data_IF_478950774445
#
_entry.id   IF_478950774445
#
_cell.length_a   1.000
_cell.length_b   1.000
_cell.length_c   1.000
_cell.angle_alpha   90.00
_cell.angle_beta   90.00
_cell.angle_gamma   90.00
#
_symmetry.space_group_name_H-M   'P 1'
#
loop_
_entity.id
_entity.type
_entity.pdbx_description
1 polymer ?
#
# COMPACT_ATOMS: atom_id res chain seq x y z
N UNK A 1 55.03 23.92 42.24
CA UNK A 1 55.44 22.31 41.91
C UNK A 1 56.06 22.02 43.22
N UNK A 2 54.90 20.68 43.21
CA UNK A 2 53.89 20.06 42.55
C UNK A 2 53.07 18.98 43.19
N UNK A 3 52.20 18.45 42.37
CA UNK A 3 51.37 17.32 42.83
C UNK A 3 50.00 17.34 43.31
N UNK A 4 48.59 17.61 42.54
CA UNK A 4 47.29 17.58 42.88
C UNK A 4 47.18 15.77 42.69
N UNK A 5 46.10 15.22 43.56
CA UNK A 5 45.93 14.12 43.53
C UNK A 5 44.19 14.17 43.88
N UNK A 6 43.59 13.32 43.30
CA UNK A 6 42.08 13.09 43.64
C UNK A 6 41.24 13.21 43.02
N UNK A 7 40.85 13.58 41.92
CA UNK A 7 39.65 13.20 41.07
C UNK A 7 39.66 12.30 39.61
N UNK A 8 39.37 11.25 39.78
CA UNK A 8 39.37 10.20 38.32
C UNK A 8 37.35 10.88 38.06
N UNK A 9 37.19 11.41 37.00
CA UNK A 9 37.95 10.97 35.80
C UNK A 9 36.76 10.34 34.61
N UNK A 10 36.05 10.81 33.99
CA UNK A 10 34.82 10.25 33.04
C UNK A 10 35.62 9.49 32.23
N UNK A 11 35.08 8.21 32.16
CA UNK A 11 35.69 7.01 30.76
C UNK A 11 34.69 6.26 30.44
N UNK A 12 34.19 6.80 29.88
CA UNK A 12 34.08 6.02 28.55
C UNK A 12 34.16 4.11 27.83
N UNK A 13 33.22 3.86 27.24
CA UNK A 13 32.69 2.73 26.62
C UNK A 13 32.29 1.20 27.86
N UNK A 14 31.24 1.34 27.88
CA UNK A 14 30.94 -0.07 27.60
C UNK A 14 30.98 -0.58 26.21
N UNK A 15 31.87 -1.82 26.32
CA UNK A 15 31.77 -2.43 24.58
C UNK A 15 30.99 -3.50 25.04
N UNK A 16 29.70 -3.33 24.27
CA UNK A 16 28.96 -4.91 24.16
C UNK A 16 29.49 -5.80 23.73
N UNK A 17 30.06 -7.01 24.46
CA UNK A 17 30.44 -7.86 24.14
C UNK A 17 29.68 -8.91 22.70
N UNK A 18 30.05 -8.82 21.92
CA UNK A 18 29.93 -9.67 20.78
C UNK A 18 30.31 -10.72 21.08
N UNK A 19 29.83 -12.06 21.77
CA UNK A 19 29.46 -13.39 22.43
C UNK A 19 28.82 -14.08 21.34
N UNK A 20 30.16 -14.16 20.31
CA UNK A 20 29.07 -15.43 18.99
C UNK A 20 28.42 -16.63 19.85
N UNK A 21 27.54 -16.95 19.96
CA UNK A 21 26.85 -18.28 19.83
C UNK A 21 25.44 -18.86 19.72
N UNK A 22 24.50 -18.81 18.55
CA UNK A 22 23.57 -19.23 18.12
C UNK A 22 23.61 -18.63 16.70
N UNK A 23 24.43 -18.90 15.57
CA UNK A 23 24.87 -18.58 14.11
C UNK A 23 23.84 -19.48 13.14
N UNK A 24 22.50 -18.31 12.70
CA UNK A 24 21.89 -18.77 11.83
C UNK A 24 22.80 -18.71 10.53
N UNK A 25 22.44 -20.18 9.81
CA UNK A 25 23.25 -20.50 8.79
C UNK A 25 23.47 -19.59 7.48
N UNK A 26 22.73 -18.35 7.27
CA UNK A 26 22.77 -17.79 5.79
C UNK A 26 23.46 -15.94 6.37
N UNK A 27 24.03 -15.82 5.43
CA UNK A 27 24.08 -14.22 5.77
C UNK A 27 23.09 -13.46 5.73
N UNK A 28 23.11 -12.21 6.11
CA UNK A 28 21.97 -11.42 6.30
C UNK A 28 21.27 -11.01 4.98
N UNK A 29 22.18 -11.03 4.18
CA UNK A 29 21.80 -10.72 2.67
C UNK A 29 20.66 -11.84 1.93
N UNK A 30 21.39 -13.25 2.57
CA UNK A 30 20.24 -14.55 1.73
C UNK A 30 19.06 -13.89 2.91
N UNK A 31 18.75 -13.88 3.87
CA UNK A 31 17.52 -13.83 4.85
C UNK A 31 16.59 -12.78 3.80
N UNK A 32 17.36 -11.43 3.61
CA UNK A 32 16.62 -10.82 2.71
C UNK A 32 15.94 -10.98 1.78
N UNK A 33 16.84 -11.52 0.86
CA UNK A 33 16.41 -12.23 -0.61
C UNK A 33 14.97 -13.26 -0.09
N UNK A 34 15.41 -14.26 1.05
CA UNK A 34 14.25 -14.88 0.53
C UNK A 34 12.95 -14.94 1.76
N UNK A 35 13.31 -13.65 2.59
CA UNK A 35 11.89 -13.21 3.10
C UNK A 35 11.71 -11.94 2.61
N UNK A 36 12.32 -11.13 1.69
CA UNK A 36 11.37 -9.97 1.33
C UNK A 36 11.27 -10.66 -0.62
N UNK A 37 11.44 -10.63 -1.33
CA UNK A 37 11.41 -10.95 -2.54
C UNK A 37 9.97 -12.14 -2.91
N UNK A 38 9.61 -13.29 -1.91
CA UNK A 38 8.57 -13.33 -2.31
C UNK A 38 6.96 -12.80 -2.08
N UNK A 39 7.21 -12.33 -0.60
CA UNK A 39 5.74 -11.26 -0.52
C UNK A 39 5.86 -10.27 -1.96
N UNK A 40 6.68 -9.82 -1.84
CA UNK A 40 6.81 -8.80 -2.86
C UNK A 40 6.38 -9.01 -4.46
N UNK A 41 6.89 -10.29 -5.04
CA UNK A 41 6.11 -11.33 -5.70
C UNK A 41 5.07 -11.05 -5.40
N UNK A 42 4.48 -11.53 -4.48
CA UNK A 42 3.09 -12.59 -3.83
C UNK A 42 2.28 -11.63 -4.15
N UNK A 43 2.65 -10.02 -3.66
CA UNK A 43 1.28 -8.96 -3.74
C UNK A 43 1.49 -8.59 -5.22
N UNK A 44 2.40 -9.05 -5.90
CA UNK A 44 2.60 -8.15 -6.98
C UNK A 44 1.58 -9.03 -7.79
N UNK A 45 1.89 -10.69 -7.75
CA UNK A 45 0.83 -11.37 -8.20
C UNK A 45 -0.63 -11.25 -7.92
N UNK A 46 -0.90 -11.45 -6.81
CA UNK A 46 -1.76 -11.25 -6.50
C UNK A 46 -3.12 -10.02 -6.81
N UNK A 47 -1.92 -8.57 -7.00
CA UNK A 47 -2.47 -8.00 -7.87
C UNK A 47 -3.08 -8.22 -8.78
N UNK A 48 -2.38 -8.18 -9.96
CA UNK A 48 -1.89 -8.94 -11.13
C UNK A 48 -3.37 -9.97 -11.59
N UNK A 49 -3.72 -10.59 -10.51
CA UNK A 49 -4.55 -11.47 -10.32
C UNK A 49 -5.72 -10.79 -10.30
N UNK A 50 -6.31 -10.07 -9.51
CA UNK A 50 -7.26 -9.33 -8.71
C UNK A 50 -7.74 -8.44 -10.11
N UNK A 51 -6.66 -8.01 -10.89
CA UNK A 51 -7.17 -7.08 -12.52
C UNK A 51 -7.41 -8.26 -13.56
N UNK A 52 -6.97 -9.06 -13.67
CA UNK A 52 -7.38 -9.90 -14.97
C UNK A 52 -8.48 -10.71 -14.93
N UNK A 53 -8.88 -11.03 -13.61
CA UNK A 53 -9.76 -12.28 -13.15
C UNK A 53 -11.55 -11.80 -13.50
N UNK A 54 -11.49 -10.45 -12.76
CA UNK A 54 -12.74 -9.86 -12.29
C UNK A 54 -12.92 -8.45 -12.68
N UNK A 55 -14.40 -8.35 -12.95
CA UNK A 55 -15.28 -6.96 -13.09
C UNK A 55 -14.61 -5.85 -12.10
N UNK A 56 -14.65 -4.95 -12.77
CA UNK A 56 -14.26 -3.35 -11.89
C UNK A 56 -14.72 -2.87 -10.69
N UNK A 57 -16.02 -2.77 -10.80
CA UNK A 57 -16.93 -2.96 -9.34
C UNK A 57 -16.21 -4.27 -8.43
N UNK A 58 -15.75 -5.53 -8.90
CA UNK A 58 -15.86 -6.09 -7.91
C UNK A 58 -14.11 -6.43 -7.59
N UNK A 59 -13.48 -5.88 -8.24
CA UNK A 59 -12.01 -6.11 -8.07
C UNK A 59 -11.84 -5.03 -6.62
N UNK A 60 -12.42 -3.92 -6.83
CA UNK A 60 -12.49 -2.73 -5.32
C UNK A 60 -13.11 -3.41 -4.08
N UNK A 61 -14.10 -3.82 -4.02
CA UNK A 61 -14.01 -4.74 -2.85
C UNK A 61 -13.07 -5.86 -2.09
N UNK A 62 -12.91 -6.22 -3.26
CA UNK A 62 -11.85 -7.55 -3.01
C UNK A 62 -10.63 -6.75 -2.76
N UNK A 63 -9.91 -6.17 -3.01
CA UNK A 63 -8.76 -5.30 -2.73
C UNK A 63 -8.96 -4.56 -1.26
N UNK A 64 -9.88 -4.16 -1.07
CA UNK A 64 -10.41 -3.54 0.38
C UNK A 64 -10.32 -4.73 1.20
N UNK A 65 -10.82 -6.00 1.31
CA UNK A 65 -10.91 -7.13 1.68
C UNK A 65 -9.96 -7.33 2.27
N UNK A 66 -8.74 -7.68 1.54
CA UNK A 66 -7.54 -8.21 1.11
C UNK A 66 -6.88 -7.02 2.39
N UNK A 67 -6.72 -5.36 1.65
CA UNK A 67 -6.56 -4.83 3.03
C UNK A 67 -6.52 -4.62 4.43
N UNK A 68 -7.84 -4.63 4.77
CA UNK A 68 -8.84 -5.21 5.86
C UNK A 68 -8.21 -6.04 6.55
N UNK A 69 -7.84 -7.13 5.91
CA UNK A 69 -7.10 -8.65 6.35
C UNK A 69 -5.76 -8.45 6.80
N UNK A 70 -4.73 -7.52 5.97
CA UNK A 70 -3.77 -7.06 6.22
C UNK A 70 -3.54 -5.78 7.53
N UNK A 71 -4.69 -4.97 7.52
CA UNK A 71 -4.45 -4.03 8.70
C UNK A 71 -4.71 -5.42 9.92
N UNK A 72 -5.27 -6.24 9.99
CA UNK A 72 -5.85 -7.17 11.22
C UNK A 72 -4.45 -7.78 11.47
N UNK A 73 -3.80 -8.35 10.44
CA UNK A 73 -2.82 -9.29 10.59
C UNK A 73 -1.44 -8.24 10.96
N UNK A 74 -1.86 -7.26 11.01
CA UNK A 74 -0.83 -6.38 11.26
C UNK A 74 -0.81 -6.17 12.99
N UNK A 75 -2.14 -6.08 13.29
CA UNK A 75 -2.85 -6.16 15.11
C UNK A 75 -2.33 -6.74 15.57
N UNK A 76 -1.81 -8.25 15.04
CA UNK A 76 -1.34 -9.53 15.58
C UNK A 76 0.05 -9.56 15.62
N UNK A 77 0.78 -9.32 14.51
CA UNK A 77 2.31 -9.35 13.97
C UNK A 77 3.35 -9.09 14.73
N UNK A 78 3.29 -7.68 16.25
CA UNK A 78 4.07 -7.49 17.23
C UNK A 78 4.18 -9.01 18.09
N UNK A 79 3.08 -9.37 18.21
CA UNK A 79 2.93 -10.87 19.33
C UNK A 79 3.15 -11.99 18.63
N UNK A 80 2.66 -12.18 17.47
CA UNK A 80 3.19 -13.08 16.64
C UNK A 80 4.98 -13.62 16.54
N UNK A 81 5.56 -12.22 16.30
CA UNK A 81 6.66 -12.09 15.96
C UNK A 81 7.58 -12.33 17.29
N UNK A 82 6.98 -12.01 18.46
CA UNK A 82 7.32 -12.29 19.79
C UNK A 82 7.56 -13.76 20.33
N UNK A 83 6.06 -14.34 19.74
CA UNK A 83 6.08 -15.89 19.97
C UNK A 83 6.95 -16.64 19.06
N UNK A 84 7.24 -16.02 17.88
CA UNK A 84 7.61 -17.10 16.94
C UNK A 84 9.73 -16.66 16.98
N UNK A 85 9.89 -15.76 17.68
CA UNK A 85 11.41 -15.53 18.36
C UNK A 85 11.29 -16.51 19.48
N UNK A 86 10.41 -17.10 19.87
CA UNK A 86 10.53 -18.26 21.40
C UNK A 86 10.54 -19.58 20.70
N UNK A 87 10.40 -19.57 19.68
CA UNK A 87 9.54 -20.86 19.16
C UNK A 87 10.69 -20.91 17.30
N UNK A 88 11.39 -22.34 17.85
CA UNK A 88 12.22 -23.13 17.06
C UNK A 88 11.56 -23.84 15.04
N UNK A 89 11.46 -22.78 14.23
CA UNK A 89 11.31 -23.66 13.19
C UNK A 89 10.13 -22.88 12.52
N UNK A 90 9.44 -22.37 12.82
CA UNK A 90 7.91 -21.66 12.40
C UNK A 90 7.94 -20.38 10.73
N UNK A 91 9.66 -20.08 10.51
CA UNK A 91 9.71 -19.27 9.49
C UNK A 91 9.38 -20.33 8.35
N UNK A 92 9.56 -21.48 8.54
CA UNK A 92 9.52 -22.62 7.26
C UNK A 92 8.12 -23.16 6.81
N UNK A 93 7.34 -22.53 7.55
CA UNK A 93 5.71 -22.58 7.45
C UNK A 93 5.27 -21.73 5.84
N UNK A 94 6.00 -20.28 6.36
CA UNK A 94 5.19 -19.11 6.14
C UNK A 94 5.90 -19.03 4.33
N UNK A 95 7.12 -19.77 4.35
CA UNK A 95 7.64 -20.41 2.70
C UNK A 95 6.79 -21.55 2.52
N UNK A 96 6.29 -22.29 2.99
CA UNK A 96 6.03 -23.77 2.48
C UNK A 96 4.38 -22.96 1.99
N UNK A 97 3.65 -22.04 2.49
CA UNK A 97 2.44 -21.77 2.50
C UNK A 97 2.34 -21.00 1.01
N UNK A 98 3.88 -20.21 1.02
CA UNK A 98 3.92 -19.27 -0.23
C UNK A 98 4.25 -19.88 -1.25
N UNK A 99 5.14 -21.41 -1.09
CA UNK A 99 5.60 -22.08 -2.50
C UNK A 99 4.31 -22.93 -2.77
N UNK A 100 3.40 -23.14 -2.25
CA UNK A 100 2.02 -23.76 -2.44
C UNK A 100 1.07 -22.71 -3.19
N UNK A 101 0.84 -21.51 -3.18
CA UNK A 101 0.22 -19.99 -3.49
C UNK A 101 0.50 -20.08 -4.78
N UNK A 102 2.18 -20.05 -5.53
CA UNK A 102 2.27 -20.05 -6.54
C UNK A 102 1.31 -21.15 -7.63
N UNK A 103 1.24 -22.47 -7.05
CA UNK A 103 0.44 -23.62 -7.66
C UNK A 103 -0.92 -23.27 -7.83
N UNK A 104 -1.37 -22.84 -7.27
CA UNK A 104 -2.70 -22.50 -6.86
C UNK A 104 -3.92 -21.46 -7.39
N UNK A 105 -2.59 -20.36 -7.30
CA UNK A 105 -3.07 -18.90 -7.89
C UNK A 105 -3.23 -19.23 -9.53
N UNK A 106 -4.01 -18.84 -10.03
CA UNK A 106 -4.17 -19.02 -11.96
C UNK A 106 -3.85 -17.34 -12.25
N UNK A 107 -2.69 -17.45 -12.92
CA UNK A 107 -2.11 -15.83 -13.73
C UNK A 107 -2.85 -15.19 -14.61
N UNK A 108 -4.06 -15.67 -15.02
CA UNK A 108 -5.09 -15.49 -15.92
C UNK A 108 -6.62 -15.73 -15.49
N UNK A 109 -7.63 -14.80 -16.42
CA UNK A 109 -8.97 -15.42 -16.26
C UNK A 109 -9.31 -17.14 -16.69
N UNK A 110 -8.02 -17.25 -18.00
CA UNK A 110 -8.79 -17.91 -19.14
C UNK A 110 -8.21 -19.43 -18.52
N UNK A 111 -6.81 -18.99 -17.90
CA UNK A 111 -6.34 -20.50 -17.09
C UNK A 111 -6.71 -20.70 -15.44
N UNK A 112 -7.86 -19.78 -14.69
CA UNK A 112 -8.53 -20.53 -13.66
C UNK A 112 -9.01 -21.56 -13.47
N UNK A 113 -7.87 -22.74 -13.01
CA UNK A 113 -8.92 -24.16 -13.12
C UNK A 113 -9.86 -24.09 -11.41
N UNK A 114 -10.12 -23.20 -11.48
CA UNK A 114 -11.02 -23.30 -10.23
C UNK A 114 -12.25 -22.95 -10.51
N UNK A 115 -12.79 -22.64 -11.96
CA UNK A 115 -14.42 -22.80 -12.24
C UNK A 115 -14.31 -23.48 -13.16
N UNK A 116 -15.56 -23.91 -12.95
CA UNK A 116 -16.50 -24.77 -14.18
C UNK A 116 -16.51 -23.81 -15.42
N UNK A 117 -16.01 -24.76 -16.90
CA UNK A 117 -16.33 -24.43 -17.84
C UNK A 117 -17.27 -23.05 -18.20
N UNK A 118 -19.03 -23.75 -17.68
CA UNK A 118 -20.09 -23.02 -17.99
C UNK A 118 -19.01 -21.38 -17.26
N UNK A 119 -19.08 -21.58 -15.56
CA UNK A 119 -18.78 -20.21 -15.07
C UNK A 119 -17.61 -18.83 -15.12
N UNK A 120 -16.64 -20.09 -16.02
CA UNK A 120 -15.84 -19.54 -17.04
C UNK A 120 -16.21 -18.72 -18.12
N UNK A 121 -17.32 -19.32 -18.41
CA UNK A 121 -17.72 -18.34 -19.86
C UNK A 121 -18.65 -17.02 -19.60
N UNK A 122 -19.64 -17.15 -18.47
CA UNK A 122 -20.11 -16.30 -17.79
C UNK A 122 -19.51 -15.18 -17.21
N UNK A 123 -18.14 -15.64 -16.47
CA UNK A 123 -16.99 -14.72 -16.25
C UNK A 123 -16.31 -14.37 -17.12
N UNK A 124 -16.03 -14.81 -18.37
CA UNK A 124 -15.25 -14.15 -19.48
C UNK A 124 -16.51 -12.98 -20.14
N UNK A 125 -17.86 -13.36 -20.57
CA UNK A 125 -18.89 -13.17 -21.06
C UNK A 125 -19.28 -11.13 -20.16
N UNK A 126 -19.27 -11.30 -18.60
CA UNK A 126 -19.45 -10.38 -17.97
C UNK A 126 -18.05 -9.40 -18.17
N UNK A 127 -16.99 -10.04 -18.21
CA UNK A 127 -15.22 -8.94 -18.29
C UNK A 127 -15.24 -8.65 -19.44
N UNK A 128 -15.79 -9.20 -20.45
CA UNK A 128 -15.84 -8.14 -21.81
C UNK A 128 -16.95 -7.07 -22.15
N UNK A 129 -18.20 -7.14 -21.19
CA UNK A 129 -18.98 -6.45 -20.93
C UNK A 129 -18.17 -5.19 -20.23
N UNK A 130 -17.86 -5.43 -19.34
CA UNK A 130 -17.24 -4.40 -17.95
C UNK A 130 -15.70 -4.30 -18.62
N UNK A 131 -14.97 -4.72 -19.04
CA UNK A 131 -13.55 -4.19 -19.31
C UNK A 131 -13.55 -4.69 -20.61
N UNK A 132 -12.04 -4.61 -21.64
CA UNK A 132 -10.76 -4.92 -22.58
C UNK A 132 -10.28 -5.88 -22.05
N UNK A 133 -10.53 -6.53 -20.35
CA UNK A 133 -9.37 -7.36 -19.83
C UNK A 133 -9.50 -8.89 -20.42
N UNK A 134 -10.43 -9.20 -20.80
CA UNK A 134 -10.94 -10.42 -21.61
C UNK A 134 -10.39 -11.15 -23.06
N UNK A 135 -9.69 -9.61 -23.61
CA UNK A 135 -9.74 -10.07 -25.11
C UNK A 135 -7.78 -10.41 -24.47
N UNK A 136 -7.35 -10.85 -25.92
CA UNK A 136 -5.73 -11.57 -25.70
C UNK A 136 -5.24 -10.58 -26.32
N UNK A 137 -4.73 -9.73 -25.90
CA UNK A 137 -3.75 -8.49 -26.23
C UNK A 137 -2.43 -9.10 -26.02
N UNK A 138 -1.96 -9.14 -27.64
CA UNK A 138 -0.13 -9.54 -27.43
C UNK A 138 0.83 -8.81 -27.46
N UNK A 139 1.95 -8.89 -26.09
CA UNK A 139 2.55 -8.12 -25.88
C UNK A 139 3.03 -6.98 -26.83
N UNK A 140 3.16 -6.37 -26.39
CA UNK A 140 3.72 -5.15 -27.35
C UNK A 140 4.56 -4.01 -26.90
N UNK A 141 6.04 -3.58 -27.33
CA UNK A 141 6.79 -2.67 -26.42
C UNK A 141 6.25 -1.19 -27.02
N UNK A 142 5.37 -0.83 -27.66
CA UNK A 142 4.59 -0.08 -27.71
C UNK A 142 3.65 0.72 -26.66
N UNK A 143 2.86 -0.22 -26.60
CA UNK A 143 1.96 0.20 -24.56
C UNK A 143 2.68 0.45 -23.75
N UNK A 144 4.06 -0.46 -23.52
CA UNK A 144 5.54 -0.02 -22.30
C UNK A 144 5.43 0.93 -22.55
N UNK A 145 6.09 1.42 -23.42
CA UNK A 145 6.09 3.48 -23.78
C UNK A 145 5.53 4.08 -23.56
N UNK A 146 3.89 3.66 -23.98
CA UNK A 146 3.32 4.64 -23.92
C UNK A 146 2.67 4.82 -22.44
N UNK A 147 2.75 3.64 -21.82
CA UNK A 147 2.49 3.56 -19.87
C UNK A 147 3.65 4.39 -19.07
N UNK A 148 5.05 4.30 -19.25
CA UNK A 148 6.09 5.25 -18.92
C UNK A 148 6.27 6.81 -19.52
N UNK A 149 5.34 6.91 -20.64
CA UNK A 149 4.91 8.55 -21.02
C UNK A 149 3.71 9.09 -20.03
N UNK A 150 2.97 8.16 -19.89
CA UNK A 150 1.52 8.77 -19.66
C UNK A 150 1.50 9.51 -18.08
N UNK A 151 1.09 10.50 -17.96
CA UNK A 151 1.13 11.53 -16.52
C UNK A 151 0.26 11.15 -15.83
N UNK A 152 -0.87 9.91 -15.84
CA UNK A 152 -1.60 9.67 -15.43
C UNK A 152 -0.82 8.72 -14.59
N UNK A 153 -0.31 7.74 -15.18
CA UNK A 153 0.44 6.45 -14.69
C UNK A 153 1.37 6.96 -13.28
N UNK A 154 2.08 8.21 -13.89
CA UNK A 154 3.25 8.64 -12.90
C UNK A 154 2.20 9.42 -11.99
N UNK A 155 1.47 10.52 -12.12
CA UNK A 155 0.25 10.44 -11.11
C UNK A 155 -0.38 9.37 -9.72
N UNK A 156 -0.66 8.49 -10.52
CA UNK A 156 -0.85 6.87 -9.54
C UNK A 156 -0.12 6.28 -8.58
N UNK A 157 1.75 6.48 -9.22
CA UNK A 157 2.52 6.14 -8.59
C UNK A 157 3.28 7.21 -7.78
N UNK A 158 2.90 8.85 -7.83
CA UNK A 158 3.58 9.40 -7.29
C UNK A 158 2.26 9.48 -6.09
N UNK A 159 1.06 9.28 -5.85
CA UNK A 159 0.12 9.46 -5.05
C UNK A 159 0.36 8.10 -4.27
N UNK A 160 0.58 6.83 -4.67
CA UNK A 160 0.91 5.53 -3.86
C UNK A 160 2.28 6.01 -3.01
N UNK A 161 3.42 6.77 -3.96
CA UNK A 161 4.44 6.94 -2.87
C UNK A 161 4.27 8.23 -1.36
N UNK A 162 3.57 9.19 -1.67
CA UNK A 162 2.66 10.06 -0.14
C UNK A 162 2.33 9.08 0.38
N UNK A 163 1.26 7.85 0.17
CA UNK A 163 0.84 7.20 0.72
C UNK A 163 1.57 6.27 1.64
N UNK A 164 2.42 5.43 1.24
CA UNK A 164 3.38 4.26 1.23
C UNK A 164 4.64 5.27 2.17
N UNK A 165 4.75 5.94 2.05
CA UNK A 165 5.98 6.53 2.58
C UNK A 165 5.16 6.63 4.57
N UNK A 166 4.07 6.94 4.48
CA UNK A 166 3.10 6.89 5.62
C UNK A 166 2.66 6.34 6.31
N UNK A 167 2.63 5.15 5.38
CA UNK A 167 1.74 3.12 6.05
C UNK A 167 2.87 2.52 6.71
N UNK A 168 4.17 2.26 5.68
CA UNK A 168 5.01 1.87 6.67
C UNK A 168 5.45 2.53 7.67
N UNK A 169 5.89 3.93 7.62
CA UNK A 169 6.47 4.57 9.02
C UNK A 169 5.54 4.07 9.89
N UNK A 170 4.02 4.25 9.77
CA UNK A 170 3.33 4.21 10.48
C UNK A 170 3.09 2.76 11.46
N UNK A 171 3.03 1.74 10.45
CA UNK A 171 2.33 0.30 10.60
C UNK A 171 4.03 -0.32 11.70
N UNK A 172 4.88 0.20 11.06
CA UNK A 172 6.72 0.16 11.68
C UNK A 172 6.75 0.22 13.31
N UNK A 173 6.59 1.77 12.92
CA UNK A 173 6.81 2.43 14.56
C UNK A 173 5.82 2.39 15.41
N UNK A 174 4.29 2.23 14.75
CA UNK A 174 3.38 1.85 15.86
C UNK A 174 3.12 1.96 17.34
N UNK A 175 3.77 0.81 17.55
CA UNK A 175 4.13 -0.27 18.68
C UNK A 175 5.20 1.26 19.62
N UNK A 176 6.21 1.18 18.68
CA UNK A 176 6.82 2.19 19.78
C UNK A 176 6.22 3.89 20.03
N UNK A 177 5.48 4.49 18.85
CA UNK A 177 4.74 5.69 19.37
C UNK A 177 3.98 4.78 20.62
N UNK A 178 2.83 3.80 20.40
CA UNK A 178 2.45 3.53 21.52
C UNK A 178 3.15 3.65 22.92
N UNK A 179 4.39 3.10 22.62
CA UNK A 179 5.12 3.08 23.69
C UNK A 179 5.78 4.30 24.82
N UNK A 180 6.00 4.94 23.89
CA UNK A 180 6.24 6.56 24.08
C UNK A 180 4.94 7.19 25.18
N UNK A 181 3.85 6.90 24.88
CA UNK A 181 2.46 7.20 25.16
C UNK A 181 2.53 6.81 26.85
N UNK A 182 3.47 6.14 27.52
CA UNK A 182 3.63 5.29 28.80
C UNK A 182 3.22 4.14 29.07
N UNK A 183 3.00 3.36 28.34
CA UNK A 183 2.44 1.64 28.04
C UNK A 183 3.24 0.97 28.16
N UNK A 184 3.73 0.01 29.17
CA UNK A 184 4.83 -1.10 29.17
C UNK A 184 5.07 -1.78 27.74
N UNK A 185 5.87 -2.12 27.09
CA UNK A 185 6.76 -2.73 25.54
C UNK A 185 5.45 -3.47 25.23
N UNK A 186 5.33 -5.08 26.34
CA UNK A 186 3.86 -5.84 25.67
C UNK A 186 2.76 -5.29 25.68
N UNK A 187 2.23 -4.67 26.46
CA UNK A 187 1.41 -3.63 26.49
C UNK A 187 1.09 -2.89 24.98
N UNK A 188 2.17 -2.21 24.77
CA UNK A 188 1.94 -1.25 23.90
C UNK A 188 1.51 -2.03 22.55
N UNK A 189 2.42 -3.25 22.30
CA UNK A 189 2.00 -4.33 21.01
C UNK A 189 0.45 -4.09 20.98
N UNK A 190 -0.20 -4.64 22.41
CA UNK A 190 -1.72 -5.17 22.20
C UNK A 190 -2.19 -3.98 21.91
N UNK A 191 -1.82 -2.71 22.31
CA UNK A 191 -2.85 -1.35 22.09
C UNK A 191 -2.45 -1.18 21.02
N UNK A 192 -1.85 -1.77 20.19
CA UNK A 192 -1.80 -1.50 18.31
C UNK A 192 -3.42 -2.28 17.74
N UNK A 193 -3.63 -3.11 18.69
CA UNK A 193 -4.97 -3.88 17.76
C UNK A 193 -6.57 -2.93 17.64
N UNK A 194 -6.64 -1.85 18.24
CA UNK A 194 -7.67 -1.21 18.33
C UNK A 194 -7.37 -0.13 17.07
N UNK A 195 -6.62 0.56 16.71
CA UNK A 195 -6.03 1.64 16.13
C UNK A 195 -6.54 0.38 14.28
N UNK A 196 -5.26 -0.53 14.35
CA UNK A 196 -5.29 -1.75 13.52
C UNK A 196 -6.97 -1.76 13.05
N UNK A 197 -7.63 -2.76 14.09
CA UNK A 197 -9.25 -2.84 13.92
C UNK A 197 -10.14 -1.29 13.50
N UNK A 198 -10.16 -0.32 13.87
CA UNK A 198 -10.69 0.42 13.40
C UNK A 198 -10.21 0.84 11.97
N UNK A 199 -9.11 0.84 11.91
CA UNK A 199 -8.11 0.90 10.16
C UNK A 199 -9.37 -0.43 9.34
N UNK A 200 -9.09 -1.44 9.86
CA UNK A 200 -9.75 -2.52 9.11
C UNK A 200 -10.99 -1.74 8.59
N UNK A 201 -11.63 -1.52 9.57
CA UNK A 201 -13.35 -1.29 9.11
C UNK A 201 -14.18 -0.03 8.84
N UNK A 202 -12.74 0.88 8.75
CA UNK A 202 -12.40 2.24 7.96
C UNK A 202 -13.02 1.50 6.19
N UNK A 203 -11.06 1.05 5.96
CA UNK A 203 -10.90 0.27 4.73
C UNK A 203 -12.40 -0.09 3.87
N UNK A 204 -13.73 -1.29 4.66
CA UNK A 204 -14.45 -1.41 4.05
C UNK A 204 -15.32 -0.76 4.25
N UNK A 205 -15.65 0.40 5.07
CA UNK A 205 -16.65 1.27 5.09
C UNK A 205 -16.39 2.47 3.82
N UNK A 206 -15.26 2.62 3.86
CA UNK A 206 -14.55 3.66 2.54
C UNK A 206 -14.79 3.46 0.83
N UNK A 207 -14.28 1.64 0.89
CA UNK A 207 -14.82 0.88 0.09
C UNK A 207 -16.69 0.68 -0.54
N UNK A 208 -17.13 0.27 0.20
CA UNK A 208 -18.49 0.25 0.06
C UNK A 208 -19.15 1.49 -0.45
N UNK A 209 -18.88 2.86 0.34
CA UNK A 209 -19.00 4.12 0.00
C UNK A 209 -18.87 4.81 -1.09
N UNK A 210 -17.36 4.37 -1.44
CA UNK A 210 -16.64 4.54 -2.76
C UNK A 210 -17.57 3.53 -4.09
N UNK A 211 -17.86 2.41 -3.58
CA UNK A 211 -18.59 1.72 -4.82
C UNK A 211 -19.95 2.13 -5.43
N UNK A 212 -20.49 2.56 -3.88
CA UNK A 212 -21.74 2.79 -3.97
C UNK A 212 -22.06 4.49 -4.78
N UNK A 213 -21.49 5.35 -4.22
CA UNK A 213 -21.24 7.10 -4.93
C UNK A 213 -20.46 7.20 -6.71
N UNK A 214 -20.05 5.82 -6.74
CA UNK A 214 -18.88 5.62 -8.12
C UNK A 214 -17.92 6.89 -7.99
N UNK A 215 -17.15 7.52 -6.81
CA UNK A 215 -16.71 8.37 -6.88
C UNK A 215 -15.31 7.93 -5.97
N UNK A 216 -13.73 7.70 -6.35
CA UNK A 216 -12.64 7.55 -5.74
C UNK A 216 -11.73 8.66 -5.27
N UNK A 217 -11.61 9.60 -5.80
CA UNK A 217 -11.10 10.34 -5.43
C UNK A 217 -11.61 10.87 -4.20
N UNK A 218 -12.67 11.49 -3.82
CA UNK A 218 -13.01 12.33 -3.01
C UNK A 218 -12.71 11.51 -1.55
N UNK A 219 -13.12 10.19 -1.63
CA UNK A 219 -12.61 9.19 -0.34
C UNK A 219 -11.12 9.15 -0.30
N UNK A 220 -10.51 9.46 -1.31
CA UNK A 220 -8.91 8.95 -1.16
C UNK A 220 -8.32 10.29 -0.18
N UNK A 221 -8.88 11.54 -0.95
CA UNK A 221 -8.60 12.31 -0.11
C UNK A 221 -8.87 12.90 1.40
N UNK A 222 -10.64 12.47 1.43
CA UNK A 222 -10.91 12.15 2.83
C UNK A 222 -9.92 11.29 3.79
N UNK A 223 -9.82 10.32 3.15
CA UNK A 223 -8.58 9.34 3.81
C UNK A 223 -7.32 10.23 4.61
N UNK A 224 -6.95 10.38 3.26
CA UNK A 224 -5.77 11.40 3.54
C UNK A 224 -5.68 12.72 4.56
N UNK A 225 -6.58 13.72 4.46
CA UNK A 225 -7.15 14.39 5.58
C UNK A 225 -7.35 14.17 6.64
N UNK A 226 -7.97 12.76 7.13
CA UNK A 226 -8.12 12.16 8.53
C UNK A 226 -7.14 11.70 8.98
N UNK A 227 -6.03 11.27 8.47
CA UNK A 227 -4.49 10.85 8.66
C UNK A 227 -3.90 12.35 8.62
N UNK A 228 -4.07 13.46 8.13
CA UNK A 228 -3.37 14.25 8.20
C UNK A 228 -3.91 14.84 9.66
N UNK A 229 -5.33 14.92 10.50
CA UNK A 229 -5.71 15.18 11.07
C UNK A 229 -4.98 14.48 12.59
N UNK A 230 -4.82 13.01 12.54
CA UNK A 230 -4.21 12.31 13.11
C UNK A 230 -2.96 12.44 13.77
N UNK A 231 -2.14 13.02 12.43
CA UNK A 231 -0.77 13.25 12.90
C UNK A 231 -0.62 14.84 13.38
N UNK A 232 -1.56 15.58 12.83
CA UNK A 232 -1.51 16.95 13.89
C UNK A 232 -2.11 16.99 15.30
N UNK A 233 -2.87 16.01 15.31
CA UNK A 233 -3.03 15.86 17.15
C UNK A 233 -2.05 15.17 17.44
N UNK A 234 -1.53 14.35 17.00
CA UNK A 234 0.20 13.58 17.69
C UNK A 234 1.09 14.54 17.52
N UNK A 235 1.20 15.75 16.98
CA UNK A 235 2.11 16.86 17.09
C UNK A 235 1.90 17.94 18.08
N UNK A 236 0.29 18.33 18.42
CA UNK A 236 0.02 19.14 18.78
C UNK A 236 0.01 18.94 20.24
N UNK A 237 -0.62 17.78 20.63
CA UNK A 237 -1.57 17.05 22.31
C UNK A 237 -0.12 16.83 22.89
N UNK A 238 -0.55 16.57 24.21
CA UNK A 238 0.61 16.09 24.90
C UNK A 238 0.08 14.94 25.88
N UNK A 239 -1.07 14.90 26.03
CA UNK A 239 -1.94 14.19 26.53
C UNK A 239 -1.88 12.82 26.31
N UNK A 240 -2.33 11.66 26.77
CA UNK A 240 -1.95 9.77 26.30
C UNK A 240 -2.90 9.89 26.12
N UNK A 241 -4.51 10.32 26.34
CA UNK A 241 -5.28 9.61 25.78
C UNK A 241 -5.72 10.16 24.02
N UNK A 242 -5.63 11.47 24.06
CA UNK A 242 -5.57 12.65 23.02
C UNK A 242 -4.48 11.97 21.52
N UNK A 243 -3.34 11.97 22.36
CA UNK A 243 -2.39 10.83 21.14
C UNK A 243 -2.48 9.55 20.88
N UNK A 244 -3.31 8.94 21.54
CA UNK A 244 -3.72 7.37 21.28
C UNK A 244 -4.96 7.80 19.94
N UNK A 245 -6.22 9.03 20.59
CA UNK A 245 -7.38 8.77 20.01
C UNK A 245 -6.59 9.27 18.38
N UNK A 246 -5.11 10.66 18.30
CA UNK A 246 -4.82 10.77 17.07
C UNK A 246 -3.90 9.56 16.52
N UNK A 247 -3.39 8.64 16.60
CA UNK A 247 -2.96 7.17 16.19
C UNK A 247 -3.91 6.43 15.95
N UNK A 248 -6.04 6.51 16.46
CA UNK A 248 -6.67 5.72 15.65
C UNK A 248 -6.93 6.59 14.53
N UNK A 249 -6.83 7.46 14.10
CA UNK A 249 -7.26 8.55 12.81
C UNK A 249 -6.15 8.45 12.01
N UNK A 250 -4.89 8.63 12.22
CA UNK A 250 -3.88 8.34 11.65
C UNK A 250 -3.69 7.28 10.95
N UNK A 251 -3.90 6.18 11.67
CA UNK A 251 -4.06 4.62 11.15
C UNK A 251 -4.95 4.53 10.26
N UNK A 252 -6.24 4.78 10.55
CA UNK A 252 -7.57 4.51 9.62
C UNK A 252 -7.29 5.62 8.36
N UNK A 253 -7.21 6.66 8.53
CA UNK A 253 -7.16 7.26 7.17
C UNK A 253 -6.31 6.74 6.21
N UNK A 254 -4.52 6.20 6.79
CA UNK A 254 -3.61 6.07 6.03
C UNK A 254 -4.24 4.48 5.44
N UNK A 255 -4.28 3.59 6.11
CA UNK A 255 -4.68 2.47 5.27
C UNK A 255 -6.41 2.66 4.77
N UNK A 256 -7.18 3.57 4.90
CA UNK A 256 -8.12 3.46 3.99
C UNK A 256 -7.52 3.90 2.45
N UNK A 257 -6.93 5.08 2.54
CA UNK A 257 -6.64 5.70 1.44
C UNK A 257 -5.60 4.77 0.83
N UNK A 258 -4.98 4.38 1.41
CA UNK A 258 -3.67 3.26 0.10
C UNK A 258 -4.75 2.02 -0.24
N UNK A 259 -5.88 1.65 0.34
CA UNK A 259 -6.50 0.15 -0.02
C UNK A 259 -7.46 0.61 -1.29
N UNK A 260 -7.87 1.91 -0.92
CA UNK A 260 -8.50 2.97 -2.42
C UNK A 260 -7.50 3.09 -3.63
N UNK A 261 -6.60 3.63 -3.37
CA UNK A 261 -5.49 4.38 -4.58
C UNK A 261 -4.93 3.21 -5.36
N UNK A 262 -4.78 1.91 -4.63
CA UNK A 262 -3.92 0.59 -5.08
C UNK A 262 -4.90 0.06 -6.17
N UNK A 263 -6.28 0.40 -5.96
CA UNK A 263 -7.42 -0.67 -7.13
C UNK A 263 -7.55 0.67 -8.06
N UNK A 264 -6.84 1.89 -8.41
CA UNK A 264 -7.74 3.34 -9.30
C UNK A 264 -6.40 2.69 -10.33
N UNK A 265 -5.53 2.37 -10.60
CA UNK A 265 -5.01 2.34 -12.37
C UNK A 265 -5.31 0.77 -12.79
N UNK A 266 -5.62 0.27 -11.83
CA UNK A 266 -6.42 -1.08 -12.70
C UNK A 266 -7.77 -0.69 -13.53
N UNK A 267 -8.89 0.07 -12.94
CA UNK A 267 -9.75 0.97 -13.45
C UNK A 267 -10.31 1.57 -14.19
N UNK A 268 -8.90 2.60 -14.43
CA UNK A 268 -8.85 3.67 -15.03
C UNK A 268 -7.53 3.40 -16.42
N UNK A 269 -6.84 2.11 -16.52
CA UNK A 269 -5.46 2.43 -17.33
C UNK A 269 -6.25 0.89 -18.09
N UNK A 270 -6.74 1.30 -19.86
CA UNK A 270 -6.69 0.24 -20.87
C UNK A 270 -5.69 -0.29 -21.13
N UNK A 271 -5.83 -1.40 -21.60
CA UNK A 271 -4.99 -2.46 -22.24
C UNK A 271 -3.74 -2.89 -21.48
N UNK A 272 -3.85 -4.40 -21.99
CA UNK A 272 -3.45 -5.70 -20.48
C UNK A 272 -1.80 -5.28 -20.43
N UNK A 273 -0.74 -4.79 -21.32
CA UNK A 273 0.28 -4.42 -21.17
C UNK A 273 -0.03 -3.03 -20.21
N UNK A 274 -0.21 -2.17 -20.83
CA UNK A 274 -0.30 -0.76 -20.26
C UNK A 274 -0.44 -0.70 -18.43
N UNK A 275 -1.72 -1.53 -18.41
CA UNK A 275 -2.28 -1.44 -16.67
C UNK A 275 -1.21 -2.58 -16.32
N UNK A 276 -0.66 -3.61 -16.64
CA UNK A 276 0.49 -4.37 -15.82
C UNK A 276 1.40 -3.46 -15.92
N UNK A 277 1.88 -3.02 -16.49
CA UNK A 277 3.07 -1.64 -16.33
C UNK A 277 2.78 -0.48 -15.64
N UNK A 278 1.84 0.08 -15.39
CA UNK A 278 0.82 1.54 -14.64
C UNK A 278 1.19 0.73 -13.34
N UNK A 279 0.61 -0.38 -13.19
CA UNK A 279 0.66 -1.11 -11.29
C UNK A 279 1.64 -1.73 -11.07
N UNK A 280 2.82 -2.23 -11.71
CA UNK A 280 4.38 -2.22 -11.13
C UNK A 280 4.68 -0.65 -11.47
N UNK A 281 4.92 -0.08 -11.71
CA UNK A 281 5.68 1.24 -11.67
C UNK A 281 4.80 2.22 -10.64
N UNK A 282 3.55 1.84 -10.33
CA UNK A 282 2.99 2.19 -9.01
C UNK A 282 3.76 1.40 -7.96
N UNK A 283 3.28 0.43 -7.79
CA UNK A 283 4.11 -0.45 -6.63
C UNK A 283 5.38 -0.03 -6.23
N UNK A 284 6.55 0.33 -7.38
CA UNK A 284 8.03 0.73 -7.34
C UNK A 284 8.34 1.91 -6.78
N UNK A 285 7.35 3.07 -7.16
CA UNK A 285 7.66 4.05 -6.91
C UNK A 285 7.28 4.34 -5.41
N UNK A 286 5.55 3.93 -4.88
CA UNK A 286 5.27 3.36 -3.84
C UNK A 286 6.21 3.17 -2.79
N UNK A 287 7.26 1.83 -3.17
CA UNK A 287 8.53 1.42 -2.17
C UNK A 287 9.11 2.32 -1.91
N UNK A 288 9.43 3.28 -3.37
CA UNK A 288 10.68 4.17 -2.80
C UNK A 288 10.53 5.53 -1.59
N UNK A 289 8.60 5.02 -1.49
CA UNK A 289 8.44 6.43 -0.25
C UNK A 289 8.00 6.38 0.86
N UNK A 290 8.42 4.53 0.92
CA UNK A 290 7.85 3.32 1.97
C UNK A 290 9.65 3.67 2.66
N UNK A 291 10.94 3.46 1.96
CA UNK A 291 12.05 3.50 2.37
C UNK A 291 12.52 4.55 2.83
N UNK A 292 12.10 5.54 2.20
CA UNK A 292 12.17 7.20 3.06
C UNK A 292 12.06 7.45 4.02
N UNK A 293 10.09 6.47 4.14
CA UNK A 293 9.56 6.93 5.56
C UNK A 293 10.28 5.85 6.82
N UNK A 294 10.81 5.13 6.27
CA UNK A 294 11.12 4.40 7.57
C UNK A 294 12.47 4.58 7.84
N UNK A 295 13.29 5.39 6.76
CA UNK A 295 14.63 6.11 7.41
C UNK A 295 14.50 7.18 8.13
N UNK A 296 13.48 8.05 8.02
CA UNK A 296 13.09 9.09 8.76
C UNK A 296 12.39 8.59 10.27
N UNK A 297 12.29 8.16 10.43
CA UNK A 297 11.53 7.36 11.87
C UNK A 297 12.80 6.45 12.61
N UNK A 298 13.97 7.01 12.10
CA UNK A 298 14.98 6.39 12.72
C UNK A 298 15.28 6.92 13.95
N UNK A 299 15.95 6.16 15.22
CA UNK A 299 16.15 6.87 16.87
C UNK A 299 16.73 8.10 16.93
N UNK A 300 17.64 8.41 15.63
CA UNK A 300 18.19 9.89 15.08
C UNK A 300 17.30 11.24 15.52
N UNK A 301 16.19 10.69 14.84
CA UNK A 301 14.81 11.68 14.60
C UNK A 301 13.88 11.53 15.22
N UNK A 302 13.95 10.93 16.60
CA UNK A 302 12.87 10.74 17.44
C UNK A 302 12.68 11.13 18.17
N UNK A 303 13.70 12.23 18.31
CA UNK A 303 13.99 12.97 19.74
C UNK A 303 12.48 13.88 19.60
N UNK A 304 12.11 14.35 20.79
CA UNK A 304 11.08 14.72 21.03
C UNK A 304 9.70 14.66 20.53
N UNK A 305 9.44 13.38 20.78
CA UNK A 305 8.28 12.44 20.91
C UNK A 305 8.06 12.54 18.88
N UNK A 306 8.49 12.08 18.06
CA UNK A 306 8.74 11.78 16.72
C UNK A 306 8.06 12.74 16.13
N UNK A 307 8.03 14.42 16.80
CA UNK A 307 7.57 15.59 16.18
C UNK A 307 8.32 15.95 14.47
N UNK A 308 9.31 15.59 14.46
CA UNK A 308 10.30 16.35 12.86
C UNK A 308 9.04 14.68 11.70
N UNK A 309 9.53 13.45 12.13
CA UNK A 309 9.09 12.88 11.55
C UNK A 309 7.30 12.94 11.16
N UNK A 310 6.61 13.08 11.74
CA UNK A 310 5.13 13.59 11.99
C UNK A 310 4.74 14.80 11.13
N UNK A 311 5.87 15.58 11.06
CA UNK A 311 5.15 17.04 10.24
C UNK A 311 5.77 16.36 8.71
N UNK A 312 7.04 15.59 8.87
CA UNK A 312 7.17 15.28 7.37
C UNK A 312 5.81 14.42 6.96
N UNK A 313 5.54 13.46 7.57
CA UNK A 313 4.68 12.65 7.00
C UNK A 313 3.30 13.32 6.63
N UNK A 314 3.24 14.66 7.34
CA UNK A 314 1.34 15.47 6.98
C UNK A 314 2.09 15.93 5.67
N UNK A 315 3.30 16.78 5.03
CA UNK A 315 3.66 16.90 4.28
C UNK A 315 3.40 16.08 3.28
N UNK A 316 3.74 14.62 3.19
CA UNK A 316 3.49 14.00 2.46
C UNK A 316 2.27 13.16 2.17
N UNK A 317 1.34 13.41 2.93
CA UNK A 317 -0.09 13.19 2.64
C UNK A 317 -0.69 14.61 2.45
N UNK A 318 -0.29 15.66 2.45
CA UNK A 318 -0.79 16.70 2.06
C UNK A 318 -0.35 17.08 0.18
N UNK A 319 0.99 16.39 -0.08
CA UNK A 319 1.49 16.22 -1.29
C UNK A 319 0.26 15.23 -2.11
N UNK A 320 0.53 14.18 -1.56
CA UNK A 320 -1.04 12.72 -1.95
C UNK A 320 -2.56 13.63 -2.04
N UNK A 321 -2.50 14.23 -1.25
CA UNK A 321 -3.89 15.38 -1.27
C UNK A 321 -3.76 15.84 -2.83
N UNK A 322 -2.95 16.86 -3.16
CA UNK A 322 -2.45 17.54 -4.63
C UNK A 322 -2.50 16.95 -5.20
N UNK A 323 -1.84 15.50 -5.40
CA UNK A 323 -1.69 14.72 -6.68
C UNK A 323 -3.33 14.12 -6.53
N UNK A 324 -4.06 13.29 -6.13
CA UNK A 324 -5.40 13.15 -5.89
C UNK A 324 -6.72 13.61 -6.26
N UNK A 325 -6.34 14.87 -6.00
CA UNK A 325 -6.91 16.30 -6.49
C UNK A 325 -6.72 16.42 -7.81
N UNK A 326 -5.90 16.85 -8.33
CA UNK A 326 -4.71 17.07 -9.85
C UNK A 326 -5.74 15.62 -10.66
N UNK A 327 -5.73 14.58 -10.26
CA UNK A 327 -6.04 13.37 -11.11
C UNK A 327 -7.42 13.45 -11.36
N UNK A 328 -7.92 14.04 -9.83
CA UNK A 328 -9.42 14.10 -10.05
C UNK A 328 -10.37 14.74 -11.13
N UNK A 329 -9.34 16.23 -11.14
CA UNK A 329 -9.85 17.23 -11.72
C UNK A 329 -9.91 17.33 -13.31
N UNK A 330 -8.90 16.22 -13.97
CA UNK A 330 -7.63 16.14 -15.06
C UNK A 330 -8.88 15.10 -15.76
N UNK A 331 -8.83 13.72 -14.62
CA UNK A 331 -10.36 12.83 -15.18
C UNK A 331 -11.72 13.84 -15.81
N UNK A 332 -11.63 13.97 -14.62
CA UNK A 332 -13.43 15.13 -14.56
C UNK A 332 -13.42 16.29 -15.78
N UNK A 333 -12.68 16.57 -16.14
CA UNK A 333 -12.73 17.51 -16.84
C UNK A 333 -11.93 16.75 -18.55
N UNK A 334 -11.95 15.55 -18.28
CA UNK A 334 -11.48 14.49 -19.72
C UNK A 334 -12.83 14.04 -20.09
N UNK A 335 -13.70 13.55 -19.06
CA UNK A 335 -14.59 12.77 -19.16
C UNK A 335 -15.34 13.98 -19.46
N UNK A 336 -15.50 14.79 -19.40
CA UNK A 336 -16.86 16.17 -19.69
C UNK A 336 -16.37 16.76 -21.00
N UNK A 337 -15.38 16.67 -21.57
CA UNK A 337 -14.72 17.07 -22.46
C UNK A 337 -14.78 15.84 -23.73
N UNK A 338 -14.60 14.75 -23.43
CA UNK A 338 -15.44 13.44 -24.12
C UNK A 338 -16.92 13.24 -24.28
N UNK A 339 -17.54 14.01 -23.45
CA UNK A 339 -18.93 13.66 -23.29
C UNK A 339 -20.07 14.98 -24.26
N UNK A 340 -19.05 16.05 -24.94
CA UNK A 340 -19.09 17.25 -25.55
C UNK A 340 -18.87 16.35 -27.12
N UNK A 341 -17.70 15.65 -27.32
CA UNK A 341 -16.95 15.27 -28.73
C UNK A 341 -18.45 14.24 -29.43
N UNK A 342 -18.62 14.12 -30.57
CA UNK A 342 -19.37 13.47 -30.87
C UNK A 342 -18.60 11.87 -31.23
N UNK A 343 -19.51 10.92 -30.95
CA UNK A 343 -19.17 9.40 -31.66
C UNK A 343 -18.34 9.57 -32.49
N UNK A 344 -17.28 9.08 -32.92
CA UNK A 344 -16.55 9.26 -34.04
C UNK A 344 -15.84 7.60 -34.30
N UNK A 345 -16.78 7.16 -36.00
CA UNK A 345 -16.92 5.89 -35.82
C UNK A 345 -15.26 5.38 -36.66
N UNK A 346 -14.62 4.50 -35.14
CA UNK A 346 -13.04 4.22 -35.27
C UNK A 346 -13.05 2.80 -35.62
N UNK A 347 -12.10 2.21 -36.51
CA UNK A 347 -11.97 0.81 -36.44
C UNK A 347 -11.80 0.04 -35.34
N UNK A 348 -12.09 -1.53 -34.86
CA UNK A 348 -12.32 -1.34 -33.92
C UNK A 348 -10.53 -2.17 -33.63
N UNK A 349 -9.53 -2.04 -34.49
CA UNK A 349 -8.15 -1.76 -33.79
C UNK A 349 -7.57 -0.30 -33.32
N UNK A 350 -7.95 0.21 -34.21
CA UNK A 350 -7.62 1.70 -33.77
C UNK A 350 -8.11 2.10 -32.52
N UNK A 351 -9.33 1.59 -32.36
CA UNK A 351 -10.02 1.98 -30.52
C UNK A 351 -9.25 0.58 -29.52
N UNK A 352 -9.02 -0.42 -29.64
CA UNK A 352 -8.24 -1.01 -29.18
C UNK A 352 -6.92 -0.36 -28.67
N UNK A 353 -6.28 0.30 -29.52
CA UNK A 353 -4.87 1.16 -29.80
C UNK A 353 -4.80 1.91 -28.84
N UNK A 354 -5.79 3.31 -29.00
CA UNK A 354 -5.96 4.38 -28.61
C UNK A 354 -6.55 4.23 -26.71
N UNK A 355 -7.24 2.59 -26.39
CA UNK A 355 -7.26 2.36 -25.08
C UNK A 355 -7.90 3.52 -24.16
N UNK A 356 -7.70 3.89 -22.99
CA UNK A 356 -8.10 4.93 -22.53
C UNK A 356 -7.90 6.10 -22.69
N UNK A 357 -7.20 6.33 -23.85
CA UNK A 357 -7.41 8.04 -24.81
C UNK A 357 -8.37 7.97 -25.48
N UNK A 358 -9.14 6.61 -25.77
CA UNK A 358 -10.03 6.76 -26.70
C UNK A 358 -11.47 7.64 -26.44
N UNK A 359 -12.10 8.39 -27.11
CA UNK A 359 -13.25 9.81 -27.05
C UNK A 359 -14.47 8.72 -26.01
N UNK A 360 -14.99 7.29 -26.67
CA UNK A 360 -15.97 6.75 -25.67
C UNK A 360 -15.21 6.21 -24.48
N UNK A 361 -14.17 6.08 -23.48
CA UNK A 361 -13.60 5.32 -22.63
C UNK A 361 -13.81 6.66 -21.47
N UNK A 362 -14.59 6.26 -20.32
CA UNK A 362 -14.91 7.07 -19.25
C UNK A 362 -13.71 6.79 -17.86
N UNK A 363 -13.41 7.98 -17.41
CA UNK A 363 -12.66 7.38 -16.23
C UNK A 363 -13.41 7.39 -14.82
N UNK A 364 -13.32 6.34 -14.23
CA UNK A 364 -13.57 6.23 -12.67
C UNK A 364 -13.19 7.86 -12.04
N UNK A 365 -13.58 8.63 -11.35
CA UNK A 365 -13.04 9.87 -10.51
C UNK A 365 -13.20 9.80 -9.48
#
# INVERSE_FOLDING_TARGET
>A
MPRLRNQPGISSGHSLDTGNDGGWPLPWRNICILCILPPVIFQSICQCTNIDVWIRRERHWRVAVFFGGAALAGAFGGILAYAIGKMDGIGILTVVVSFAAFWFVPTWSHSAKFLTEPERECLLARLQADSDAADKEKFEWYFVRQALSDHLVWGYAFLFHGFAFALYSLSLFLPTIIADLGFQTWKAQLMTVPPYSFAALLIWLAAWLSAKYKLRAPFIIASAVLGIIGYIVLITTKTAGAQYTGVHFATAGVYAGTALLLSWPGENVSGQTKRAVSVAMQITIGDIGAVAGVLIYRPNFSQHNYRKPHIITVGYLAFAVAVASWLWFWMARENRRRDRALPTDVDKVEKARQGDRHVEYRYQL
#
